data_IF_602895168120
#
_entry.id   IF_602895168120
#
_cell.length_a   1.000
_cell.length_b   1.000
_cell.length_c   1.000
_cell.angle_alpha   90.00
_cell.angle_beta   90.00
_cell.angle_gamma   90.00
#
_symmetry.space_group_name_H-M   'P 1'
#
loop_
_entity.id
_entity.type
_entity.pdbx_description
1 polymer ?
#
# COMPACT_ATOMS: atom_id res chain seq x y z
N UNK A 1 -31.55 0.82 56.38
CA UNK A 1 -31.80 1.94 56.55
C UNK A 1 -30.44 2.13 57.67
N UNK A 2 -30.15 3.63 57.88
CA UNK A 2 -29.19 4.42 58.68
C UNK A 2 -27.50 3.84 58.04
N UNK A 3 -26.91 4.01 57.74
CA UNK A 3 -26.36 5.54 57.53
C UNK A 3 -24.84 5.85 58.73
N UNK A 4 -24.12 6.71 57.79
CA UNK A 4 -23.01 7.30 58.35
C UNK A 4 -21.14 6.44 58.51
N UNK A 5 -20.20 6.44 57.54
CA UNK A 5 -18.85 6.29 57.79
C UNK A 5 -18.22 7.92 57.77
N UNK A 6 -17.77 8.42 59.05
CA UNK A 6 -17.91 9.99 59.26
C UNK A 6 -15.75 9.35 59.48
N UNK A 7 -15.33 10.16 58.48
CA UNK A 7 -14.26 11.27 58.49
C UNK A 7 -13.70 11.20 59.82
N UNK A 8 -12.19 11.01 59.66
CA UNK A 8 -11.35 11.86 60.46
C UNK A 8 -10.17 10.89 61.62
N UNK A 9 -9.53 10.65 61.44
CA UNK A 9 -7.88 11.03 62.14
C UNK A 9 -6.82 11.33 61.26
N UNK A 10 -6.84 12.57 61.31
CA UNK A 10 -4.94 12.88 61.16
C UNK A 10 -4.15 12.52 62.03
N UNK A 11 -2.73 12.37 61.72
CA UNK A 11 -1.33 12.64 62.54
C UNK A 11 -0.56 11.89 62.23
N UNK A 12 -0.02 12.34 61.51
CA UNK A 12 1.51 13.04 61.63
C UNK A 12 2.47 11.99 62.94
N UNK A 13 3.95 11.31 61.90
CA UNK A 13 5.14 11.67 62.47
C UNK A 13 6.04 11.19 61.57
N UNK A 14 6.98 12.49 61.56
CA UNK A 14 8.03 12.87 60.81
C UNK A 14 9.41 11.87 61.30
N UNK A 15 9.87 11.12 60.17
CA UNK A 15 11.42 11.01 60.00
C UNK A 15 12.26 11.32 58.56
N UNK A 16 13.11 12.05 59.22
CA UNK A 16 13.75 12.92 58.02
C UNK A 16 14.95 11.42 57.71
N UNK A 17 15.39 11.73 56.84
CA UNK A 17 16.37 11.14 55.91
C UNK A 17 16.95 12.35 54.83
N UNK A 18 17.98 13.03 55.14
CA UNK A 18 18.49 13.78 54.25
C UNK A 18 19.97 13.05 54.01
N UNK A 19 19.90 13.25 52.42
CA UNK A 19 21.17 12.93 51.90
C UNK A 19 21.23 13.44 50.09
N UNK A 20 22.40 14.21 49.98
CA UNK A 20 22.02 15.24 48.50
C UNK A 20 22.33 13.87 47.34
N UNK A 21 21.51 14.27 46.39
CA UNK A 21 22.07 13.93 45.19
C UNK A 21 21.39 14.98 44.32
N UNK A 22 22.60 15.75 43.91
CA UNK A 22 22.18 16.78 42.50
C UNK A 22 22.35 15.28 41.30
N UNK A 23 20.75 15.32 40.60
CA UNK A 23 20.84 15.34 38.98
C UNK A 23 19.60 15.62 38.72
N UNK A 24 19.42 16.92 37.71
CA UNK A 24 18.76 17.36 36.93
C UNK A 24 17.72 16.56 36.33
N UNK A 25 16.46 16.67 36.08
CA UNK A 25 15.06 15.55 35.82
C UNK A 25 15.34 15.58 34.21
N UNK A 26 16.17 14.63 34.01
CA UNK A 26 16.24 13.83 32.23
C UNK A 26 14.45 14.17 31.78
N UNK A 27 14.90 15.02 30.69
CA UNK A 27 13.68 15.15 29.91
C UNK A 27 13.56 13.37 28.94
N UNK A 28 12.45 13.04 29.91
CA UNK A 28 12.11 11.56 29.23
C UNK A 28 10.92 12.23 27.49
N UNK A 29 11.60 12.33 26.62
CA UNK A 29 11.28 12.78 25.18
C UNK A 29 11.07 11.50 24.49
N UNK A 30 11.84 10.37 24.08
CA UNK A 30 11.65 9.67 22.95
C UNK A 30 11.11 8.22 23.20
N UNK A 31 9.75 8.06 23.06
CA UNK A 31 9.00 6.50 23.19
C UNK A 31 7.77 7.13 23.01
N UNK A 32 7.26 7.92 21.62
CA UNK A 32 5.89 7.70 21.52
C UNK A 32 5.73 8.55 20.30
N UNK A 33 7.12 8.38 19.50
CA UNK A 33 6.86 8.38 17.87
C UNK A 33 7.18 7.63 17.12
N UNK A 34 7.89 6.50 17.56
CA UNK A 34 8.12 5.35 16.58
C UNK A 34 6.95 4.19 16.11
N UNK A 35 5.96 4.27 17.74
CA UNK A 35 5.12 3.61 17.29
C UNK A 35 3.69 4.20 16.36
N UNK A 36 3.75 5.38 16.86
CA UNK A 36 2.87 5.62 15.53
C UNK A 36 3.29 6.19 14.09
N UNK A 37 4.63 5.86 14.18
CA UNK A 37 4.30 5.82 12.21
C UNK A 37 4.64 4.55 12.05
N UNK A 38 4.57 3.54 12.60
CA UNK A 38 4.94 1.97 12.26
C UNK A 38 3.10 1.59 11.58
N UNK A 39 2.10 2.38 12.43
CA UNK A 39 0.83 1.87 12.31
C UNK A 39 0.20 2.37 11.28
N UNK A 40 1.18 3.66 10.37
CA UNK A 40 1.01 4.29 9.22
C UNK A 40 1.24 3.51 8.02
N UNK A 41 2.46 2.67 8.52
CA UNK A 41 2.93 1.83 6.85
C UNK A 41 2.15 0.55 6.67
N UNK A 42 1.37 -0.46 7.40
CA UNK A 42 0.88 -1.16 7.31
C UNK A 42 -0.06 -0.82 6.71
N UNK A 43 -1.00 0.24 6.58
CA UNK A 43 -2.01 0.18 5.34
C UNK A 43 -1.51 0.92 4.00
N UNK A 44 -0.78 0.82 3.90
CA UNK A 44 0.12 1.38 2.27
C UNK A 44 0.03 0.32 1.58
N UNK A 45 0.79 -0.80 1.28
CA UNK A 45 0.84 -1.92 0.52
C UNK A 45 -0.48 -2.99 0.35
N UNK A 46 -1.51 -2.85 1.03
CA UNK A 46 -2.22 -4.12 0.94
C UNK A 46 -3.45 -3.75 -0.05
N UNK A 47 -3.49 -4.22 -1.29
CA UNK A 47 -4.35 -4.00 -2.23
C UNK A 47 -4.15 -5.03 -3.71
N UNK A 48 -5.07 -4.67 -4.63
CA UNK A 48 -5.08 -4.90 -5.82
C UNK A 48 -4.98 -3.98 -6.73
N UNK A 49 -3.99 -4.19 -7.70
CA UNK A 49 -4.04 -2.65 -8.62
C UNK A 49 -3.75 -3.14 -10.27
N UNK A 50 -4.75 -2.52 -10.77
CA UNK A 50 -4.74 -2.70 -12.37
C UNK A 50 -3.79 -1.89 -12.99
N UNK A 51 -3.04 -2.62 -13.68
CA UNK A 51 -1.77 -2.06 -14.22
C UNK A 51 -1.84 -1.66 -15.08
N UNK A 52 -1.36 -0.31 -15.49
CA UNK A 52 -1.72 0.49 -16.74
C UNK A 52 -0.63 0.07 -17.51
N UNK A 53 0.79 -0.58 -17.49
CA UNK A 53 1.54 -0.52 -17.83
C UNK A 53 2.14 -2.29 -18.42
N UNK A 54 1.30 -2.49 -20.02
CA UNK A 54 1.48 -3.91 -20.62
C UNK A 54 3.41 -4.29 -20.26
N UNK A 55 4.20 -3.22 -20.80
CA UNK A 55 5.71 -3.80 -21.07
C UNK A 55 5.87 -4.29 -19.72
N UNK A 56 5.89 -3.91 -18.44
CA UNK A 56 6.20 -4.85 -17.26
C UNK A 56 5.51 -5.91 -17.34
N UNK A 57 4.58 -6.53 -17.83
CA UNK A 57 4.23 -7.86 -17.72
C UNK A 57 5.76 -9.07 -18.50
N UNK A 58 5.70 -8.53 -19.55
CA UNK A 58 6.75 -9.27 -20.82
C UNK A 58 8.04 -9.12 -20.24
N UNK A 59 8.43 -7.79 -20.39
CA UNK A 59 9.95 -7.36 -20.10
C UNK A 59 10.17 -7.75 -18.60
N UNK A 60 9.65 -7.28 -18.00
CA UNK A 60 9.58 -7.62 -16.38
C UNK A 60 9.85 -9.11 -15.79
N UNK A 61 8.51 -9.30 -16.46
CA UNK A 61 8.42 -10.54 -15.58
C UNK A 61 8.85 -11.96 -16.28
N UNK A 62 8.70 -11.78 -17.79
CA UNK A 62 8.73 -12.89 -18.37
C UNK A 62 7.38 -13.48 -19.29
N UNK A 63 6.60 -13.03 -18.86
CA UNK A 63 5.28 -13.34 -18.65
C UNK A 63 4.47 -12.86 -20.06
N UNK A 64 4.27 -13.58 -20.97
CA UNK A 64 3.35 -13.82 -22.43
C UNK A 64 1.78 -13.86 -22.01
N UNK A 65 1.18 -13.55 -22.28
CA UNK A 65 0.05 -13.05 -22.49
C UNK A 65 -0.63 -12.18 -23.85
N UNK A 66 -1.95 -12.90 -24.02
CA UNK A 66 -2.47 -12.51 -25.09
C UNK A 66 -3.32 -11.11 -24.79
N UNK A 67 -4.02 -10.67 -23.27
CA UNK A 67 -3.94 -9.62 -22.80
C UNK A 67 -2.93 -8.56 -22.72
N UNK A 68 -3.02 -7.32 -22.76
CA UNK A 68 -2.45 -5.95 -22.14
C UNK A 68 -2.60 -6.06 -20.89
N UNK A 69 -3.58 -6.21 -20.19
CA UNK A 69 -4.01 -5.98 -19.06
C UNK A 69 -3.77 -6.90 -18.10
N UNK A 70 -3.50 -6.44 -16.69
CA UNK A 70 -3.36 -7.72 -15.66
C UNK A 70 -2.94 -6.54 -14.22
N UNK A 71 -3.72 -7.66 -13.48
CA UNK A 71 -3.84 -7.32 -11.76
C UNK A 71 -2.89 -7.78 -10.93
N UNK A 72 -2.19 -7.07 -10.13
CA UNK A 72 -1.49 -7.02 -8.96
C UNK A 72 -1.91 -7.05 -7.89
N UNK A 73 -1.70 -7.87 -6.91
CA UNK A 73 -2.13 -7.69 -5.36
C UNK A 73 -0.49 -8.01 -4.60
N UNK A 74 -0.72 -7.30 -3.97
CA UNK A 74 0.60 -6.95 -2.63
C UNK A 74 -0.18 -7.05 -1.50
N UNK A 75 -0.07 -7.78 -0.67
CA UNK A 75 -0.57 -7.95 0.72
C UNK A 75 0.53 -8.01 1.65
N UNK A 76 1.61 -6.67 2.21
CA UNK A 76 2.43 -7.02 3.15
C UNK A 76 1.65 -7.68 4.32
N UNK A 77 0.65 -7.60 5.05
CA UNK A 77 0.40 -8.28 5.98
C UNK A 77 0.18 -9.86 6.09
N UNK A 78 0.09 -10.30 5.20
CA UNK A 78 -0.34 -11.94 5.16
C UNK A 78 0.75 -12.28 3.42
N UNK A 79 2.10 -11.33 3.21
CA UNK A 79 3.33 -11.72 2.43
C UNK A 79 2.34 -12.62 1.34
N UNK A 80 1.64 -11.76 0.95
CA UNK A 80 1.43 -12.27 -0.82
C UNK A 80 1.68 -11.08 -2.04
N UNK A 81 1.84 -11.82 -2.79
CA UNK A 81 2.14 -11.45 -4.42
C UNK A 81 1.73 -12.28 -4.99
N UNK A 82 0.93 -11.90 -6.17
CA UNK A 82 -0.04 -12.62 -6.99
C UNK A 82 -0.33 -11.50 -7.91
N UNK A 83 0.13 -12.05 -9.65
CA UNK A 83 -0.19 -11.24 -10.49
C UNK A 83 -1.45 -12.45 -11.12
N UNK A 84 -2.08 -11.81 -11.81
CA UNK A 84 -3.48 -12.38 -12.21
C UNK A 84 -3.63 -11.70 -13.97
N UNK A 85 -3.93 -12.76 -14.92
CA UNK A 85 -4.55 -11.94 -16.37
C UNK A 85 -5.51 -12.89 -17.08
N UNK A 86 -6.08 -11.97 -17.99
CA UNK A 86 -7.39 -12.36 -18.48
C UNK A 86 -7.37 -14.21 -18.85
N UNK A 87 -6.56 -14.62 -18.83
CA UNK A 87 -6.58 -16.07 -18.89
C UNK A 87 -6.60 -17.05 -17.95
N UNK A 88 -7.13 -16.12 -17.15
CA UNK A 88 -7.74 -16.91 -15.38
C UNK A 88 -6.33 -17.79 -14.86
N UNK A 89 -4.97 -16.93 -15.50
CA UNK A 89 -3.77 -17.74 -14.93
C UNK A 89 -3.29 -16.70 -14.12
N UNK A 90 -2.74 -17.54 -12.47
CA UNK A 90 -2.46 -16.46 -11.45
C UNK A 90 -0.52 -16.69 -11.33
N UNK A 91 -0.05 -16.27 -11.17
CA UNK A 91 1.27 -16.08 -11.13
C UNK A 91 1.53 -15.83 -9.67
N UNK A 92 2.12 -16.57 -8.65
CA UNK A 92 2.52 -16.20 -7.47
C UNK A 92 4.11 -15.82 -7.15
N UNK A 93 4.29 -14.60 -6.68
CA UNK A 93 5.59 -14.11 -6.24
C UNK A 93 5.40 -14.14 -4.63
N UNK A 94 6.86 -13.21 -4.45
CA UNK A 94 7.57 -13.13 -2.91
C UNK A 94 7.70 -11.76 -2.90
N UNK A 95 7.17 -11.46 -1.42
CA UNK A 95 8.26 -9.61 -1.43
C UNK A 95 9.88 -10.31 -1.19
N UNK A 96 10.84 -9.36 -1.26
CA UNK A 96 11.98 -9.58 -1.55
C UNK A 96 12.68 -8.65 -0.21
N UNK A 97 11.92 -7.35 -0.21
CA UNK A 97 12.20 -6.04 0.21
C UNK A 97 11.16 -5.36 0.47
N UNK A 98 11.50 -4.34 1.20
CA UNK A 98 9.79 -3.14 1.94
C UNK A 98 10.79 -2.56 2.48
N UNK A 99 10.82 -1.00 2.70
CA UNK A 99 10.36 -0.02 3.41
C UNK A 99 9.28 0.80 3.09
N UNK A 100 9.57 1.80 3.53
CA UNK A 100 7.99 2.64 4.03
C UNK A 100 7.17 3.10 2.78
N UNK A 101 8.20 2.94 1.85
CA UNK A 101 7.55 4.10 0.49
C UNK A 101 7.28 2.86 -0.92
N UNK A 102 7.99 1.54 -0.74
CA UNK A 102 8.46 1.06 -1.79
C UNK A 102 8.52 -0.64 -0.98
N UNK A 103 8.18 -1.18 -2.01
CA UNK A 103 7.96 -2.82 -2.10
C UNK A 103 9.03 -3.68 -3.15
N UNK A 104 9.79 -4.17 -3.14
CA UNK A 104 10.47 -4.92 -3.92
C UNK A 104 10.07 -6.65 -4.44
N UNK A 105 9.26 -6.96 -5.19
CA UNK A 105 8.40 -8.10 -5.22
C UNK A 105 9.27 -9.10 -6.63
N UNK A 106 9.26 -10.09 -6.55
CA UNK A 106 9.71 -11.26 -7.46
C UNK A 106 8.42 -11.75 -8.12
N UNK A 107 8.61 -11.89 -9.38
CA UNK A 107 7.66 -12.78 -9.52
C UNK A 107 8.62 -13.68 -10.89
N UNK A 108 8.61 -14.97 -11.65
CA UNK A 108 8.86 -15.87 -12.13
C UNK A 108 10.54 -15.46 -11.90
N UNK A 109 11.25 -15.17 -11.02
CA UNK A 109 12.74 -15.35 -10.94
C UNK A 109 13.00 -14.21 -11.62
N UNK A 110 12.05 -12.66 -11.33
CA UNK A 110 12.65 -11.75 -11.45
C UNK A 110 12.02 -10.39 -11.11
N UNK A 111 12.66 -9.41 -10.52
CA UNK A 111 12.24 -8.28 -9.68
C UNK A 111 11.83 -7.48 -9.80
N UNK A 112 10.94 -6.42 -9.14
CA UNK A 112 10.66 -5.23 -9.34
C UNK A 112 10.26 -4.20 -8.39
N UNK A 113 10.86 -2.72 -8.42
CA UNK A 113 10.90 -2.49 -7.39
C UNK A 113 9.31 -1.72 -7.32
N UNK A 114 8.46 -1.25 -6.63
CA UNK A 114 7.29 -0.46 -6.52
C UNK A 114 7.88 0.43 -5.68
N UNK A 115 7.30 1.66 -6.15
CA UNK A 115 6.87 3.12 -4.58
C UNK A 115 5.42 3.12 -4.90
N UNK A 116 4.78 3.40 -3.61
CA UNK A 116 3.70 3.99 -3.35
C UNK A 116 3.47 5.10 -3.22
N UNK A 117 2.54 5.87 -3.83
CA UNK A 117 2.36 7.13 -4.18
C UNK A 117 0.45 7.34 -3.54
N UNK A 118 0.06 7.93 -2.45
CA UNK A 118 -1.10 8.77 -2.75
C UNK A 118 -1.93 9.34 -4.20
N UNK A 119 -2.67 9.23 -4.61
CA UNK A 119 -3.14 9.76 -5.59
C UNK A 119 -4.23 11.01 -5.15
N UNK A 120 -4.36 11.53 -5.62
CA UNK A 120 -5.55 12.76 -5.42
C UNK A 120 -6.75 13.07 -4.70
N UNK A 121 -7.15 11.76 -5.41
CA UNK A 121 -8.71 11.45 -4.80
C UNK A 121 -8.76 10.42 -3.21
N UNK A 122 -7.20 10.35 -2.88
CA UNK A 122 -6.89 9.38 -1.58
C UNK A 122 -7.57 7.69 -1.89
N UNK A 123 -6.97 7.56 -3.06
CA UNK A 123 -6.39 6.14 -3.69
C UNK A 123 -4.86 5.64 -3.66
N UNK A 124 -4.48 4.86 -4.17
CA UNK A 124 -3.28 4.40 -3.76
C UNK A 124 -2.12 4.09 -5.42
N UNK A 125 -1.11 4.76 -6.34
CA UNK A 125 -1.19 4.02 -7.72
C UNK A 125 0.45 3.73 -6.96
N UNK A 126 0.75 2.72 -7.68
CA UNK A 126 2.13 1.86 -8.00
C UNK A 126 2.97 2.84 -9.11
N UNK A 127 4.41 3.68 -8.68
CA UNK A 127 5.29 3.52 -9.73
C UNK A 127 6.39 2.61 -9.74
N UNK A 128 7.38 2.87 -11.03
CA UNK A 128 8.75 2.08 -10.95
C UNK A 128 9.50 2.99 -11.74
N UNK A 129 10.50 2.92 -11.41
CA UNK A 129 11.73 3.53 -11.92
C UNK A 129 11.95 2.93 -13.57
N UNK A 130 11.26 1.65 -14.00
CA UNK A 130 11.22 1.63 -15.56
C UNK A 130 10.54 1.90 -16.65
N UNK A 131 9.53 2.46 -15.60
CA UNK A 131 8.40 3.19 -16.63
C UNK A 131 7.92 4.36 -15.99
N UNK A 132 7.86 4.97 -14.78
CA UNK A 132 7.05 6.01 -14.10
C UNK A 132 8.28 7.23 -14.04
N UNK A 133 8.07 8.36 -14.80
CA UNK A 133 8.79 9.61 -14.65
C UNK A 133 8.54 10.12 -13.33
N UNK A 134 10.06 10.64 -13.04
CA UNK A 134 10.08 11.72 -11.71
C UNK A 134 10.41 13.63 -12.11
N UNK A 135 9.60 13.85 -11.94
CA UNK A 135 10.00 15.68 -12.38
C UNK A 135 11.01 16.20 -11.87
N UNK A 136 11.64 17.29 -12.10
CA UNK A 136 12.55 17.83 -11.80
C UNK A 136 12.83 18.13 -10.21
N UNK A 137 11.47 17.97 -9.91
CA UNK A 137 11.50 18.20 -7.95
C UNK A 137 11.72 17.01 -7.41
N UNK A 138 12.07 15.84 -7.65
CA UNK A 138 12.05 14.54 -7.54
C UNK A 138 10.60 14.22 -7.19
N UNK A 139 9.33 14.20 -7.25
CA UNK A 139 8.13 14.02 -7.06
C UNK A 139 7.75 13.08 -8.15
N UNK A 140 6.57 11.97 -8.27
CA UNK A 140 6.48 11.36 -9.47
C UNK A 140 5.27 12.16 -10.35
N UNK A 141 5.43 12.00 -11.59
CA UNK A 141 4.74 12.50 -12.68
C UNK A 141 3.55 11.37 -12.53
N UNK A 142 2.31 11.96 -12.18
CA UNK A 142 1.10 10.99 -11.79
C UNK A 142 0.16 10.70 -13.64
N UNK A 143 1.20 11.39 -14.21
CA UNK A 143 0.45 10.54 -15.58
C UNK A 143 0.97 9.34 -16.51
N UNK A 144 2.24 8.71 -15.39
CA UNK A 144 3.07 7.95 -15.86
C UNK A 144 2.78 7.12 -14.52
N UNK A 145 1.65 6.62 -13.89
CA UNK A 145 1.49 5.45 -13.12
C UNK A 145 1.80 4.25 -13.58
N UNK A 146 2.28 3.12 -13.29
CA UNK A 146 2.43 1.62 -13.29
C UNK A 146 1.10 1.34 -13.09
N UNK A 147 0.36 1.63 -12.26
CA UNK A 147 -0.60 0.47 -11.93
C UNK A 147 -1.45 1.77 -10.86
N UNK A 148 -3.32 1.62 -10.39
CA UNK A 148 -4.14 2.39 -9.86
C UNK A 148 -4.62 1.17 -8.89
N UNK A 149 -4.82 1.69 -7.87
CA UNK A 149 -5.35 0.47 -7.02
C UNK A 149 -6.92 0.60 -7.51
N UNK A 150 -7.21 -1.03 -7.48
CA UNK A 150 -8.82 -1.31 -8.12
C UNK A 150 -9.38 -1.34 -6.72
N UNK A 151 -10.56 -1.18 -7.08
CA UNK A 151 -12.02 -1.36 -5.89
C UNK A 151 -12.25 -2.57 -5.75
N UNK A 152 -11.25 -3.83 -6.13
CA UNK A 152 -11.52 -5.24 -5.74
C UNK A 152 -10.42 -5.51 -4.79
N UNK A 153 -11.38 -6.61 -3.97
CA UNK A 153 -9.73 -7.06 -2.71
C UNK A 153 -9.11 -8.21 -2.99
N UNK A 154 -9.59 -8.76 -4.67
CA UNK A 154 -9.25 -10.32 -5.52
C UNK A 154 -8.35 -10.13 -6.60
N UNK A 155 -7.84 -10.38 -6.97
CA UNK A 155 -7.19 -10.66 -8.29
C UNK A 155 -8.06 -10.93 -9.32
N UNK A 156 -8.96 -12.44 -9.34
CA UNK A 156 -10.25 -12.56 -9.73
C UNK A 156 -11.17 -11.70 -10.35
N UNK A 157 -11.30 -10.81 -9.20
CA UNK A 157 -12.26 -9.26 -9.15
C UNK A 157 -11.88 -8.33 -10.22
N UNK A 158 -10.91 -8.04 -10.16
CA UNK A 158 -10.08 -6.85 -10.60
C UNK A 158 -10.04 -7.54 -12.13
N UNK A 159 -9.21 -9.02 -12.23
CA UNK A 159 -8.95 -9.20 -13.60
C UNK A 159 -10.50 -8.94 -14.52
N UNK A 160 -11.88 -9.63 -14.15
CA UNK A 160 -13.04 -9.57 -14.22
C UNK A 160 -13.35 -8.00 -14.50
N UNK A 161 -13.05 -7.44 -14.33
CA UNK A 161 -13.77 -5.34 -14.69
C UNK A 161 -12.04 -5.08 -15.79
N UNK A 162 -11.54 -6.10 -16.13
CA UNK A 162 -10.74 -5.20 -18.02
C UNK A 162 -11.40 -6.17 -18.33
N UNK A 163 -12.47 -7.19 -19.04
CA UNK A 163 -12.97 -7.66 -19.75
C UNK A 163 -14.47 -6.54 -19.93
N UNK A 164 -14.78 -5.90 -18.95
CA UNK A 164 -15.75 -4.93 -18.65
C UNK A 164 -16.00 -3.48 -19.49
N UNK A 165 -14.21 -3.50 -19.63
CA UNK A 165 -13.53 -2.12 -20.28
C UNK A 165 -13.46 -2.16 -21.72
N UNK A 166 -13.16 -3.66 -22.20
CA UNK A 166 -12.81 -4.33 -23.57
C UNK A 166 -14.21 -4.03 -24.35
N UNK A 167 -15.06 -4.30 -23.52
CA UNK A 167 -16.67 -5.12 -24.39
C UNK A 167 -17.17 -3.58 -24.06
N UNK A 168 -16.76 -2.41 -23.48
CA UNK A 168 -17.38 -0.89 -23.53
C UNK A 168 -16.94 -0.31 -24.46
N UNK A 169 -15.60 -0.75 -25.03
CA UNK A 169 -14.88 0.12 -26.28
C UNK A 169 -14.92 -0.32 -27.46
N UNK A 170 -15.49 -2.16 -27.41
CA UNK A 170 -16.61 -2.72 -28.31
C UNK A 170 -17.71 -2.13 -29.15
N UNK A 171 -18.50 -2.25 -27.78
CA UNK A 171 -19.45 -1.08 -28.42
C UNK A 171 -19.52 0.44 -28.67
N UNK A 172 -18.35 1.22 -28.11
CA UNK A 172 -18.74 2.56 -28.95
C UNK A 172 -18.46 2.28 -30.46
N UNK A 173 -17.35 1.44 -30.75
CA UNK A 173 -16.88 1.55 -32.46
C UNK A 173 -17.96 1.85 -33.21
N UNK A 174 -19.25 0.79 -33.02
CA UNK A 174 -20.43 0.33 -34.06
C UNK A 174 -21.20 1.33 -34.00
N UNK A 175 -20.74 2.85 -34.60
CA UNK A 175 -21.82 3.97 -34.41
C UNK A 175 -21.15 4.60 -35.58
N UNK A 176 -20.35 4.25 -37.03
CA UNK A 176 -20.36 5.28 -38.07
C UNK A 176 -20.57 4.41 -39.54
N UNK A 177 -21.68 3.74 -39.90
CA UNK A 177 -21.78 2.99 -41.31
C UNK A 177 -22.65 4.07 -41.36
N UNK A 178 -22.77 5.36 -41.91
CA UNK A 178 -23.80 6.08 -42.77
C UNK A 178 -23.97 5.05 -44.02
N UNK A 179 -25.29 4.30 -44.70
CA UNK A 179 -25.58 3.92 -45.61
C UNK A 179 -25.99 4.62 -46.29
N UNK A 180 -25.59 5.02 -47.50
CA UNK A 180 -25.93 5.46 -48.37
C UNK A 180 -25.01 5.31 -49.59
#
# INVERSE_FOLDING_TARGET
MKKKIALVSMLFFVFFCKEENKDVPKQETSAQEEKAQDMKTERVFNGVYAMREIHLMKEVFGIQSKSKDYCLRIDLKVNVVELGILEGKVYKGKILEKDSESVTIEINGKSQKYFIVKDKFGSYALMTESYSTKKTDGTWNMDSIAGAEASMQTISGCVSTINLDEELQYHEEDHSVPKK
#
